data_IF_331495104948
#
_entry.id   IF_331495104948
#
_cell.length_a   1.000
_cell.length_b   1.000
_cell.length_c   1.000
_cell.angle_alpha   90.00
_cell.angle_beta   90.00
_cell.angle_gamma   90.00
#
_symmetry.space_group_name_H-M   'P 1'
#
loop_
_entity.id
_entity.type
_entity.pdbx_description
1 polymer ?
#
# COMPACT_ATOMS: atom_id res chain seq x y z
N UNK A 1 5.44 -46.43 10.23
CA UNK A 1 4.74 -44.98 9.53
C UNK A 1 3.42 -44.32 9.25
N UNK A 2 2.91 -45.28 8.60
CA UNK A 2 1.35 -45.27 8.48
C UNK A 2 0.47 -44.69 9.46
N UNK A 3 0.68 -45.71 11.06
CA UNK A 3 0.22 -45.68 11.96
C UNK A 3 0.48 -43.76 12.75
N UNK A 4 1.37 -43.59 12.39
CA UNK A 4 1.98 -42.20 12.60
C UNK A 4 1.39 -41.21 12.04
N UNK A 5 0.55 -40.97 10.42
CA UNK A 5 0.28 -40.69 10.08
C UNK A 5 -1.12 -40.07 9.94
N UNK A 6 -1.99 -40.95 10.27
CA UNK A 6 -2.76 -41.39 10.87
C UNK A 6 -3.60 -40.17 11.58
N UNK A 7 -2.45 -40.62 13.36
CA UNK A 7 -3.12 -40.12 14.45
C UNK A 7 -2.54 -38.39 13.86
N UNK A 8 -2.05 -38.12 13.22
CA UNK A 8 -1.47 -36.61 12.88
C UNK A 8 -2.72 -36.38 11.95
N UNK A 9 -2.97 -36.87 11.16
CA UNK A 9 -4.35 -36.50 10.16
C UNK A 9 -5.77 -36.07 11.15
N UNK A 10 -5.97 -37.11 11.95
CA UNK A 10 -7.10 -36.98 13.16
C UNK A 10 -6.93 -36.06 13.71
N UNK A 11 -5.70 -35.53 14.36
CA UNK A 11 -5.51 -34.42 15.10
C UNK A 11 -5.80 -32.98 14.54
N UNK A 12 -5.23 -32.99 13.06
CA UNK A 12 -5.68 -31.85 12.10
C UNK A 12 -7.22 -31.91 12.02
N UNK A 13 -7.57 -33.15 11.58
CA UNK A 13 -9.40 -33.06 11.67
C UNK A 13 -9.98 -32.05 12.94
N UNK A 14 -9.65 -32.78 14.28
CA UNK A 14 -10.54 -32.64 14.84
C UNK A 14 -10.14 -31.14 15.53
N UNK A 15 -9.05 -30.54 15.35
CA UNK A 15 -8.58 -28.76 15.56
C UNK A 15 -9.51 -28.46 14.90
N UNK A 16 -9.73 -28.60 13.18
CA UNK A 16 -10.40 -27.49 12.40
C UNK A 16 -11.72 -27.84 12.61
N UNK A 17 -12.30 -28.53 12.90
CA UNK A 17 -13.88 -29.32 13.32
C UNK A 17 -14.10 -27.80 15.02
N UNK A 18 -12.88 -27.96 15.88
CA UNK A 18 -12.91 -27.24 16.75
C UNK A 18 -13.03 -25.44 16.30
N UNK A 19 -12.05 -24.96 15.53
CA UNK A 19 -11.99 -24.15 14.84
C UNK A 19 -13.20 -23.52 14.21
N UNK A 20 -13.77 -24.46 13.55
CA UNK A 20 -15.46 -24.36 13.02
C UNK A 20 -16.06 -23.57 13.94
N UNK A 21 -16.11 -24.71 15.00
CA UNK A 21 -17.56 -24.73 16.15
C UNK A 21 -17.12 -22.98 16.77
N UNK A 22 -15.79 -22.70 16.68
CA UNK A 22 -15.22 -21.60 17.71
C UNK A 22 -16.07 -20.22 16.67
N UNK A 23 -15.96 -20.43 15.52
CA UNK A 23 -15.98 -19.42 14.58
C UNK A 23 -17.81 -19.60 14.16
N UNK A 24 -18.17 -20.40 14.15
CA UNK A 24 -19.73 -20.28 14.23
C UNK A 24 -20.32 -20.14 15.70
N UNK A 25 -20.17 -20.55 16.74
CA UNK A 25 -20.11 -19.76 18.04
C UNK A 25 -19.80 -17.93 18.08
N UNK A 26 -19.25 -18.06 17.49
CA UNK A 26 -18.49 -17.00 18.12
C UNK A 26 -19.93 -15.23 18.24
N UNK A 27 -19.50 -14.25 19.08
CA UNK A 27 -20.14 -13.04 18.90
C UNK A 27 -19.69 -12.29 17.99
N UNK A 28 -20.54 -11.33 16.99
CA UNK A 28 -19.79 -10.77 15.59
C UNK A 28 -18.94 -10.18 16.36
N UNK A 29 -19.18 -8.92 17.73
CA UNK A 29 -18.17 -7.82 17.83
C UNK A 29 -16.88 -8.93 18.09
N UNK A 30 -16.71 -9.68 18.33
CA UNK A 30 -14.90 -10.79 18.59
C UNK A 30 -14.32 -10.34 17.43
N UNK A 31 -13.53 -9.64 16.64
CA UNK A 31 -12.57 -9.26 16.45
C UNK A 31 -11.57 -10.44 16.02
N UNK A 32 -10.97 -10.52 17.44
CA UNK A 32 -10.07 -11.83 17.02
C UNK A 32 -10.77 -13.29 16.22
N UNK A 33 -11.97 -13.13 17.07
CA UNK A 33 -12.79 -14.89 15.29
C UNK A 33 -13.15 -14.58 14.05
N UNK A 34 -13.21 -13.03 14.64
CA UNK A 34 -14.25 -12.15 13.03
C UNK A 34 -13.29 -13.06 12.40
N UNK A 35 -11.72 -12.20 12.31
CA UNK A 35 -10.98 -12.76 11.33
C UNK A 35 -9.72 -13.61 11.62
N UNK A 36 -10.09 -14.43 12.37
CA UNK A 36 -9.34 -15.68 12.36
C UNK A 36 -9.02 -16.70 11.35
N UNK A 37 -10.30 -16.67 10.68
CA UNK A 37 -10.41 -17.70 8.70
C UNK A 37 -9.01 -17.17 8.39
N UNK A 38 -8.95 -15.35 7.94
CA UNK A 38 -7.80 -14.85 7.28
C UNK A 38 -6.53 -14.71 7.73
N UNK A 39 -6.36 -14.63 9.04
CA UNK A 39 -5.33 -14.97 9.91
C UNK A 39 -4.68 -16.49 9.35
N UNK A 40 -5.52 -17.07 9.57
CA UNK A 40 -5.35 -18.94 9.29
C UNK A 40 -4.50 -19.47 7.75
N UNK A 41 -5.47 -18.05 7.07
CA UNK A 41 -5.06 -18.29 5.81
C UNK A 41 -3.58 -17.76 5.11
N UNK A 42 -3.32 -16.31 5.98
CA UNK A 42 -1.91 -15.91 5.93
C UNK A 42 -1.15 -16.70 6.47
N UNK A 43 -1.00 -17.62 7.19
CA UNK A 43 0.07 -17.92 8.39
C UNK A 43 -0.20 -19.40 7.23
N UNK A 44 -0.78 -20.56 6.86
CA UNK A 44 -0.37 -21.01 5.95
C UNK A 44 0.38 -20.74 4.78
N UNK A 45 0.09 -19.90 4.08
CA UNK A 45 0.45 -19.24 2.56
C UNK A 45 1.99 -19.15 3.32
N UNK A 46 2.43 -18.41 4.30
CA UNK A 46 3.52 -18.28 4.61
C UNK A 46 4.46 -19.06 5.08
N UNK A 47 4.11 -20.31 5.61
CA UNK A 47 4.57 -22.00 6.05
C UNK A 47 4.97 -22.25 4.60
N UNK A 48 4.19 -22.46 4.10
CA UNK A 48 3.99 -23.14 2.15
C UNK A 48 4.96 -22.64 1.75
N UNK A 49 5.45 -20.90 1.63
CA UNK A 49 6.52 -20.26 1.14
C UNK A 49 8.08 -20.32 1.80
N UNK A 50 7.88 -20.69 2.61
CA UNK A 50 8.87 -21.28 3.69
C UNK A 50 9.45 -22.70 3.19
N UNK A 51 8.35 -23.55 3.48
CA UNK A 51 8.92 -24.87 2.84
C UNK A 51 9.25 -24.53 1.17
N UNK A 52 9.17 -23.95 0.41
CA UNK A 52 9.46 -23.86 -0.89
C UNK A 52 11.08 -23.04 -0.68
N UNK A 53 11.94 -23.13 0.35
CA UNK A 53 13.00 -22.52 0.55
C UNK A 53 13.53 -20.78 -0.70
N UNK A 54 12.40 -20.55 -1.08
CA UNK A 54 13.31 -18.96 -1.85
C UNK A 54 13.68 -18.29 -0.95
N UNK A 55 15.16 -17.99 -1.15
CA UNK A 55 15.71 -16.71 -0.47
C UNK A 55 15.36 -15.77 -1.29
N UNK A 56 14.49 -14.83 -0.60
CA UNK A 56 14.02 -13.57 -0.51
C UNK A 56 14.50 -12.19 0.36
N UNK A 57 15.11 -11.16 -0.30
CA UNK A 57 15.29 -10.07 0.33
C UNK A 57 13.92 -9.50 0.76
N UNK A 58 14.18 -8.54 2.01
CA UNK A 58 12.89 -7.81 2.68
C UNK A 58 13.44 -6.48 2.70
N UNK A 59 12.40 -5.89 2.81
CA UNK A 59 12.46 -4.31 2.62
C UNK A 59 12.73 -3.86 3.91
N UNK A 60 13.49 -2.70 4.00
CA UNK A 60 14.48 -2.25 5.31
C UNK A 60 13.83 -1.08 5.88
N UNK A 61 13.98 -0.22 7.30
CA UNK A 61 12.94 0.00 7.46
C UNK A 61 13.90 0.57 8.81
N UNK A 62 13.99 1.91 9.02
CA UNK A 62 14.56 3.36 9.68
C UNK A 62 14.16 3.08 11.18
N UNK A 63 15.01 3.62 12.03
CA UNK A 63 14.27 3.44 13.20
C UNK A 63 13.23 4.61 13.86
N UNK A 64 12.17 4.26 14.43
CA UNK A 64 11.14 5.95 14.63
C UNK A 64 10.60 5.90 13.85
N UNK A 65 10.14 5.19 12.17
CA UNK A 65 9.36 4.71 10.97
C UNK A 65 8.08 3.91 11.84
N UNK A 66 6.97 4.53 11.30
CA UNK A 66 5.52 3.70 11.22
C UNK A 66 5.57 3.13 10.28
N UNK A 67 4.97 1.29 10.80
CA UNK A 67 4.23 1.05 9.70
C UNK A 67 3.28 -0.33 10.37
N UNK A 68 2.85 -0.05 9.11
CA UNK A 68 1.39 -1.18 9.25
C UNK A 68 1.68 -2.75 9.24
N UNK A 69 0.98 -3.17 10.68
CA UNK A 69 1.20 -4.69 11.15
C UNK A 69 -0.06 -5.23 11.35
N UNK A 70 -0.23 -6.65 10.57
CA UNK A 70 -0.55 -7.50 10.90
C UNK A 70 -0.70 -8.31 12.08
N UNK A 71 -0.57 -7.98 13.16
CA UNK A 71 0.00 -8.86 14.79
C UNK A 71 -1.14 -10.50 14.91
N UNK A 72 -1.92 -10.62 13.74
CA UNK A 72 -2.77 -11.87 13.89
C UNK A 72 -3.73 -11.78 14.88
N UNK A 73 -4.20 -13.14 15.27
CA UNK A 73 -5.21 -13.06 16.25
C UNK A 73 -4.36 -13.77 17.32
N UNK A 74 -4.21 -13.01 18.35
CA UNK A 74 -3.39 -13.23 19.31
C UNK A 74 -3.81 -13.48 20.74
N UNK A 75 -3.92 -14.37 21.55
CA UNK A 75 -4.32 -14.95 22.98
C UNK A 75 -4.14 -13.59 23.82
N UNK A 76 -5.75 -13.96 24.50
CA UNK A 76 -5.83 -12.51 25.41
C UNK A 76 -5.93 -11.34 25.21
N UNK A 77 -4.74 -10.60 26.28
CA UNK A 77 -5.08 -9.13 25.75
C UNK A 77 -3.58 -8.39 25.36
N UNK A 78 -3.00 -9.99 24.41
CA UNK A 78 -2.00 -9.61 23.15
C UNK A 78 -2.63 -8.99 22.10
N UNK A 79 -2.15 -7.86 21.96
CA UNK A 79 -2.72 -7.12 20.62
C UNK A 79 -3.02 -7.51 19.53
N UNK A 80 -4.01 -7.70 18.58
CA UNK A 80 -4.71 -8.79 17.45
C UNK A 80 -5.07 -7.49 16.19
N UNK A 81 -5.19 -8.67 15.28
CA UNK A 81 -5.43 -7.79 13.82
C UNK A 81 -4.35 -6.82 13.54
N UNK A 82 -4.83 -5.66 12.36
CA UNK A 82 -3.69 -4.70 11.98
C UNK A 82 -3.59 -4.03 12.63
N UNK A 83 -2.67 -3.40 13.21
CA UNK A 83 -2.62 -2.11 14.07
C UNK A 83 -0.76 -1.08 12.86
N UNK A 84 -1.02 0.02 13.55
CA UNK A 84 0.27 0.75 13.42
C UNK A 84 1.09 0.63 14.55
N UNK A 85 2.64 0.06 13.83
CA UNK A 85 3.87 0.19 14.97
C UNK A 85 4.96 1.09 14.66
N UNK A 86 5.68 1.26 15.73
CA UNK A 86 7.11 2.00 15.65
C UNK A 86 8.03 1.11 15.89
N UNK A 87 9.05 1.13 14.71
CA UNK A 87 9.98 0.08 14.30
C UNK A 87 11.43 1.01 15.23
N UNK A 88 11.55 -0.16 16.18
CA UNK A 88 12.55 0.18 17.59
C UNK A 88 14.41 0.05 17.17
N UNK A 89 14.47 -1.31 16.14
CA UNK A 89 15.67 -1.41 15.37
C UNK A 89 16.48 -0.67 15.38
N UNK A 90 17.58 -0.24 16.07
CA UNK A 90 18.99 0.56 15.39
C UNK A 90 19.37 0.34 14.13
N UNK A 91 19.32 -0.98 13.74
CA UNK A 91 20.31 -1.16 12.32
C UNK A 91 18.97 -2.69 11.61
N UNK A 92 18.63 -2.34 10.19
CA UNK A 92 18.41 -3.21 9.80
C UNK A 92 19.03 -3.36 8.61
N UNK A 93 18.49 -4.52 8.01
CA UNK A 93 19.11 -4.78 6.36
C UNK A 93 18.46 -5.83 6.01
N UNK A 94 18.84 -5.85 4.67
CA UNK A 94 17.53 -6.68 3.30
C UNK A 94 17.68 -7.97 3.47
N UNK A 95 18.90 -8.46 4.29
CA UNK A 95 18.75 -10.24 4.64
C UNK A 95 18.12 -10.30 6.28
N UNK A 96 17.73 -9.20 7.09
CA UNK A 96 16.67 -9.95 7.84
C UNK A 96 15.41 -9.40 8.21
N UNK A 97 14.73 -10.63 8.21
CA UNK A 97 13.51 -11.07 8.18
C UNK A 97 12.74 -10.77 9.56
N UNK A 98 12.96 -10.44 10.61
CA UNK A 98 12.47 -9.53 11.84
C UNK A 98 12.78 -8.12 11.87
N UNK A 99 11.46 -7.81 12.79
CA UNK A 99 11.90 -6.16 13.09
C UNK A 99 11.13 -6.32 14.87
N UNK A 100 11.70 -5.20 15.72
CA UNK A 100 11.13 -5.24 16.90
C UNK A 100 10.73 -3.85 16.58
N UNK A 101 9.31 -3.92 17.24
CA UNK A 101 8.19 -3.18 17.21
C UNK A 101 7.46 -2.77 18.49
N UNK A 102 6.62 -1.14 18.86
CA UNK A 102 5.79 -1.40 19.28
C UNK A 102 4.57 -0.90 19.20
N UNK A 103 3.20 -1.59 19.14
CA UNK A 103 1.63 -1.11 18.63
C UNK A 103 1.55 0.35 18.88
N UNK A 104 0.72 0.97 18.20
CA UNK A 104 0.11 1.76 18.49
C UNK A 104 -1.54 1.59 18.55
N UNK A 105 -2.11 2.52 19.69
CA UNK A 105 -3.34 2.73 20.04
C UNK A 105 -4.03 4.12 20.48
N UNK A 106 -5.18 3.85 19.61
CA UNK A 106 -6.13 5.11 19.92
C UNK A 106 -6.90 5.24 21.16
N UNK A 107 -6.57 4.00 22.16
CA UNK A 107 -6.95 4.03 23.12
C UNK A 107 -5.88 4.98 24.66
N UNK A 108 -6.37 5.25 25.57
CA UNK A 108 -5.47 6.22 26.65
C UNK A 108 -5.36 4.94 27.77
N UNK A 109 -4.24 5.08 27.92
CA UNK A 109 -4.25 3.75 29.25
C UNK A 109 -2.97 4.29 29.96
N UNK A 110 -2.90 4.62 31.25
CA UNK A 110 -2.38 4.12 32.34
C UNK A 110 -0.51 4.14 31.84
N UNK A 111 -0.77 3.01 31.34
CA UNK A 111 0.29 2.60 30.75
C UNK A 111 1.43 2.42 29.21
N UNK A 112 0.43 3.23 28.52
CA UNK A 112 0.76 3.59 27.32
C UNK A 112 1.31 4.87 27.36
N UNK A 113 2.59 5.64 26.08
CA UNK A 113 3.33 6.61 26.18
C UNK A 113 2.03 7.35 25.08
N UNK A 114 1.82 8.58 25.56
CA UNK A 114 1.27 9.46 24.83
C UNK A 114 2.09 9.60 23.72
N UNK A 115 1.48 9.58 22.35
CA UNK A 115 2.33 10.47 21.37
C UNK A 115 1.60 11.70 21.21
N UNK A 116 3.10 12.79 21.01
CA UNK A 116 2.78 14.37 20.86
C UNK A 116 2.48 14.44 19.59
N UNK A 117 3.06 14.26 18.78
CA UNK A 117 3.05 14.20 17.40
C UNK A 117 1.37 13.88 16.67
N UNK A 118 0.98 15.08 15.65
CA UNK A 118 -0.45 14.33 15.10
C UNK A 118 -0.24 13.95 13.82
N UNK A 119 1.27 12.84 13.75
CA UNK A 119 1.64 12.48 12.23
C UNK A 119 0.57 11.54 11.36
N UNK A 120 -0.48 11.45 11.71
CA UNK A 120 -1.58 11.04 10.51
C UNK A 120 -2.03 11.89 10.04
N UNK A 121 -2.30 13.01 11.27
CA UNK A 121 -2.97 13.97 10.32
C UNK A 121 -2.08 15.11 9.38
N UNK A 122 -0.57 15.22 9.60
CA UNK A 122 0.23 15.51 8.86
C UNK A 122 0.45 14.59 7.46
N UNK A 123 0.22 13.23 7.81
CA UNK A 123 0.06 12.21 6.26
C UNK A 123 -0.98 12.56 5.89
N UNK A 124 -1.89 12.84 6.17
CA UNK A 124 -3.18 12.72 5.69
C UNK A 124 -2.95 13.97 4.61
N UNK A 125 -2.44 15.13 5.31
CA UNK A 125 -2.40 16.48 4.74
C UNK A 125 -1.47 16.12 3.44
N UNK A 126 -0.50 15.35 3.52
CA UNK A 126 0.57 15.49 2.44
C UNK A 126 0.17 14.46 1.35
N UNK A 127 -1.09 13.74 1.75
CA UNK A 127 -1.41 12.59 1.15
C UNK A 127 -2.63 13.27 -0.28
N UNK A 128 -3.36 14.49 0.54
CA UNK A 128 -3.75 15.11 -0.12
C UNK A 128 -3.57 16.11 -1.16
N UNK A 129 -2.46 16.29 -0.59
CA UNK A 129 -2.11 17.73 -1.35
C UNK A 129 -1.17 16.91 -2.55
N UNK A 130 -0.66 15.98 -2.93
CA UNK A 130 0.09 14.50 -3.78
C UNK A 130 -1.38 14.16 -4.46
N UNK A 131 -2.37 14.12 -4.10
CA UNK A 131 -3.92 13.86 -5.11
C UNK A 131 -3.69 15.46 -5.88
N UNK A 132 -3.77 16.08 -5.04
CA UNK A 132 -4.45 17.16 -5.88
C UNK A 132 -3.48 18.08 -6.98
N UNK A 133 -1.85 17.84 -6.73
CA UNK A 133 -0.98 17.47 -7.77
C UNK A 133 -0.95 16.58 -9.39
N UNK A 134 -1.05 15.63 -8.80
CA UNK A 134 -1.51 14.39 -9.44
C UNK A 134 -3.03 14.88 -10.62
N UNK A 135 -4.15 15.65 -9.79
CA UNK A 135 -4.94 15.70 -10.47
C UNK A 135 -4.67 16.84 -11.25
N UNK A 136 -4.05 17.99 -11.28
CA UNK A 136 -3.55 19.08 -11.74
C UNK A 136 -2.41 18.30 -13.14
N UNK A 137 -1.48 17.62 -12.61
CA UNK A 137 -0.90 17.15 -13.72
C UNK A 137 -1.95 16.68 -14.92
N UNK A 138 -2.87 16.18 -14.28
CA UNK A 138 -3.82 15.37 -15.47
C UNK A 138 -4.56 16.10 -16.24
N UNK A 139 -4.57 17.11 -15.68
CA UNK A 139 -5.77 18.19 -16.94
C UNK A 139 -4.45 19.01 -17.39
N UNK A 140 -3.71 19.58 -16.96
CA UNK A 140 -1.99 19.73 -17.93
C UNK A 140 -2.27 18.76 -19.14
N UNK A 141 -1.49 17.80 -18.65
CA UNK A 141 -1.57 16.79 -19.81
C UNK A 141 -2.75 16.82 -20.95
N UNK A 142 -3.85 16.51 -20.11
CA UNK A 142 -4.98 16.83 -21.12
C UNK A 142 -5.01 18.01 -22.12
N UNK A 143 -4.91 19.68 -21.50
CA UNK A 143 -4.70 20.90 -22.33
C UNK A 143 -3.85 20.67 -23.22
N UNK A 144 -2.56 20.26 -22.73
CA UNK A 144 -1.53 20.34 -23.66
C UNK A 144 -1.96 19.08 -24.88
N UNK A 145 -2.37 17.73 -24.85
CA UNK A 145 -2.64 17.05 -25.86
C UNK A 145 -3.95 17.58 -26.57
N UNK A 146 -4.77 18.61 -25.96
CA UNK A 146 -5.90 18.94 -27.06
C UNK A 146 -5.20 20.20 -27.90
N UNK A 147 -4.45 20.69 -27.30
CA UNK A 147 -3.54 21.67 -28.15
C UNK A 147 -3.01 20.89 -29.54
N UNK A 148 -2.01 20.00 -28.97
CA UNK A 148 -1.59 19.43 -30.08
C UNK A 148 -2.13 18.74 -31.12
N UNK A 149 -3.77 18.39 -30.68
CA UNK A 149 -4.88 17.85 -32.23
C UNK A 149 -5.43 18.82 -32.49
N UNK A 150 -5.71 20.14 -32.17
CA UNK A 150 -6.04 21.32 -32.73
C UNK A 150 -5.20 21.40 -34.16
N UNK A 151 -3.65 21.62 -33.40
CA UNK A 151 -2.29 21.80 -34.24
C UNK A 151 -2.31 21.12 -35.49
N UNK A 152 -2.55 19.34 -34.87
CA UNK A 152 -2.53 18.21 -36.06
C UNK A 152 -4.04 18.57 -37.30
N UNK A 153 -5.08 18.93 -36.91
CA UNK A 153 -6.37 19.70 -37.33
C UNK A 153 -6.06 20.16 -38.38
N UNK A 154 -5.45 21.59 -38.06
CA UNK A 154 -5.27 22.66 -39.10
C UNK A 154 -4.08 22.19 -39.81
N UNK A 155 -3.01 21.50 -39.35
CA UNK A 155 -1.93 21.42 -40.58
C UNK A 155 -2.17 19.86 -41.86
N UNK A 156 -3.16 19.41 -41.28
CA UNK A 156 -3.76 17.96 -42.39
C UNK A 156 -5.29 19.05 -42.89
N UNK A 157 -5.75 19.88 -42.83
CA UNK A 157 -6.68 20.93 -43.33
C UNK A 157 -5.70 21.79 -44.03
N UNK A 158 -4.97 22.39 -44.25
CA UNK A 158 -4.16 23.30 -44.78
C UNK A 158 -3.14 22.23 -46.06
N UNK A 159 -2.56 21.16 -45.66
CA UNK A 159 -2.33 19.95 -46.60
C UNK A 159 -3.14 19.43 -47.56
N UNK A 160 -4.22 19.53 -47.22
CA UNK A 160 -5.21 18.26 -48.03
C UNK A 160 -5.57 19.49 -48.70
N UNK A 161 -5.43 20.75 -48.82
CA UNK A 161 -5.79 21.65 -49.94
C UNK A 161 -5.33 21.90 -50.94
N UNK A 162 -3.37 21.49 -50.72
CA UNK A 162 -2.55 21.79 -51.98
C UNK A 162 -2.83 20.48 -52.39
N UNK A 163 -2.81 19.15 -51.77
CA UNK A 163 -2.68 17.87 -52.22
C UNK A 163 -3.82 18.03 -53.15
N UNK A 164 -5.05 18.72 -52.94
CA UNK A 164 -6.32 18.32 -54.05
C UNK A 164 -5.80 19.05 -55.26
N UNK A 165 -5.41 20.42 -55.43
CA UNK A 165 -4.77 20.69 -56.55
C UNK A 165 -3.94 19.91 -56.75
N UNK A 166 -2.86 19.26 -56.20
CA UNK A 166 -1.76 18.44 -56.85
C UNK A 166 -2.42 17.17 -57.75
N UNK A 167 -3.19 16.03 -57.00
CA UNK A 167 -4.60 15.39 -57.65
C UNK A 167 -5.27 15.90 -58.77
N UNK A 168 -5.76 17.52 -58.58
CA UNK A 168 -6.75 17.71 -60.04
C UNK A 168 -5.61 18.07 -61.34
N UNK A 169 -4.17 18.37 -61.38
CA UNK A 169 -3.56 18.40 -61.94
C UNK A 169 -2.77 17.21 -62.57
N UNK A 170 -2.75 15.93 -62.12
CA UNK A 170 -2.13 15.21 -62.28
C UNK A 170 -0.92 15.05 -61.63
N UNK A 171 -0.62 15.61 -60.97
CA UNK A 171 0.84 15.48 -60.24
C UNK A 171 1.12 14.58 -59.19
N UNK A 172 0.05 14.20 -59.03
CA UNK A 172 -0.33 13.20 -57.77
C UNK A 172 -1.69 11.84 -57.97
N UNK A 173 -0.89 10.81 -57.55
CA UNK A 173 -2.16 9.75 -57.42
C UNK A 173 -2.85 9.77 -56.46
N UNK A 174 -4.54 9.61 -56.00
CA UNK A 174 -5.40 9.32 -55.15
C UNK A 174 -4.79 7.83 -54.29
N UNK A 175 -3.92 6.96 -54.82
CA UNK A 175 -3.56 5.85 -54.09
C UNK A 175 -2.57 6.29 -53.00
N UNK A 176 -1.38 6.87 -53.95
CA UNK A 176 -0.54 7.71 -53.23
C UNK A 176 -1.19 8.18 -51.94
N UNK A 177 -1.96 9.58 -52.03
CA UNK A 177 -2.38 10.34 -51.38
C UNK A 177 -3.46 9.42 -50.24
N UNK A 178 -4.49 8.68 -50.54
CA UNK A 178 -4.67 7.57 -49.36
C UNK A 178 -3.56 6.99 -48.93
N UNK A 179 -2.02 6.60 -49.04
CA UNK A 179 -1.37 5.68 -48.36
C UNK A 179 -0.63 6.96 -47.46
N UNK A 180 -0.52 8.20 -47.64
CA UNK A 180 -0.04 8.92 -46.48
C UNK A 180 -0.84 9.74 -46.05
N UNK A 181 -2.09 9.20 -45.53
CA UNK A 181 -3.39 10.00 -44.99
C UNK A 181 -3.49 8.23 -43.96
N UNK A 182 -3.09 7.38 -44.54
CA UNK A 182 -2.97 6.16 -43.80
C UNK A 182 -2.09 6.67 -42.63
N UNK A 183 -1.20 6.89 -43.37
CA UNK A 183 0.48 6.78 -42.31
C UNK A 183 0.07 8.13 -41.27
N UNK A 184 -0.47 9.11 -41.85
CA UNK A 184 -0.38 10.45 -40.94
C UNK A 184 -1.30 9.83 -39.72
N UNK A 185 -2.61 9.21 -40.07
CA UNK A 185 -3.28 8.61 -38.76
C UNK A 185 -2.90 7.62 -37.78
N UNK A 186 -2.30 6.79 -38.60
CA UNK A 186 -1.53 6.02 -37.60
C UNK A 186 -1.13 7.10 -36.29
N UNK A 187 0.42 7.64 -36.68
CA UNK A 187 1.02 8.88 -36.16
C UNK A 187 -0.03 9.02 -34.88
N UNK A 188 -1.00 9.99 -35.22
CA UNK A 188 -2.11 11.04 -34.64
C UNK A 188 -2.35 9.76 -33.39
N UNK A 189 -2.59 8.92 -33.70
CA UNK A 189 -3.42 7.63 -32.99
C UNK A 189 -2.58 6.65 -32.20
N UNK A 190 -1.55 6.87 -32.49
CA UNK A 190 -0.51 6.45 -31.32
C UNK A 190 -0.08 7.11 -30.40
N UNK A 191 0.16 8.63 -30.86
CA UNK A 191 0.32 10.05 -30.09
C UNK A 191 -1.07 10.00 -29.24
N UNK A 192 -2.17 9.91 -29.38
CA UNK A 192 -3.05 9.97 -28.55
C UNK A 192 -3.11 8.97 -27.78
N UNK A 193 -3.19 7.59 -28.16
CA UNK A 193 -2.70 6.50 -26.85
C UNK A 193 -1.71 6.69 -26.25
N UNK A 194 -0.36 7.60 -26.45
CA UNK A 194 0.36 7.72 -25.38
C UNK A 194 -0.19 8.76 -24.33
N UNK A 195 -0.62 9.87 -24.75
CA UNK A 195 -1.69 10.58 -23.84
C UNK A 195 -2.80 9.82 -22.54
N UNK A 196 -3.63 9.21 -23.10
CA UNK A 196 -4.64 8.28 -22.56
C UNK A 196 -3.78 7.61 -21.56
N UNK A 197 -2.60 6.76 -22.07
CA UNK A 197 -2.03 6.10 -21.00
C UNK A 197 -1.16 6.87 -19.95
N UNK A 198 -0.52 7.91 -19.84
CA UNK A 198 -0.54 8.72 -18.78
C UNK A 198 -1.00 9.25 -18.46
N UNK A 199 -2.49 9.65 -18.70
CA UNK A 199 -3.34 9.73 -17.67
C UNK A 199 -4.42 8.66 -17.59
N UNK A 200 -4.13 7.92 -16.98
CA UNK A 200 -4.39 6.74 -17.23
C UNK A 200 -3.76 6.51 -16.02
N UNK A 201 -2.33 6.23 -15.98
CA UNK A 201 -1.65 6.27 -15.08
C UNK A 201 -1.64 7.26 -13.78
N UNK A 202 -1.82 8.10 -13.90
CA UNK A 202 -1.70 8.89 -13.01
C UNK A 202 -3.12 9.15 -12.36
N UNK A 203 -4.22 8.98 -13.23
CA UNK A 203 -5.64 8.63 -12.78
C UNK A 203 -5.93 7.78 -11.40
N UNK A 204 -5.10 6.55 -11.99
CA UNK A 204 -5.04 5.32 -10.86
C UNK A 204 -4.02 5.45 -9.75
N UNK A 205 -2.57 6.15 -10.09
CA UNK A 205 -2.22 6.72 -8.67
C UNK A 205 -3.11 8.11 -7.68
N UNK A 206 -3.77 8.71 -8.13
CA UNK A 206 -4.81 9.46 -7.53
C UNK A 206 -5.65 8.26 -6.64
N UNK A 207 -5.98 7.83 -7.48
CA UNK A 207 -7.34 7.02 -6.69
C UNK A 207 -6.70 6.00 -5.94
N UNK A 208 -5.80 5.46 -6.27
CA UNK A 208 -4.52 4.33 -5.34
C UNK A 208 -4.26 5.40 -3.77
N UNK A 209 -4.30 6.47 -3.67
CA UNK A 209 -3.90 7.47 -2.67
C UNK A 209 -5.24 7.57 -1.68
N UNK A 210 -5.97 7.93 -2.58
CA UNK A 210 -7.32 7.94 -1.85
C UNK A 210 -8.02 6.78 -1.16
N UNK A 211 -7.57 5.53 -1.59
CA UNK A 211 -7.64 4.46 -0.92
C UNK A 211 -6.50 4.22 0.39
N UNK A 212 -5.59 4.80 0.22
CA UNK A 212 -4.87 4.74 1.71
C UNK A 212 -5.05 5.33 3.00
N UNK A 213 -5.93 6.97 1.77
CA UNK A 213 -6.05 8.02 2.57
C UNK A 213 -7.47 7.23 3.48
N UNK A 214 -8.59 7.09 2.63
CA UNK A 214 -9.42 6.36 3.69
C UNK A 214 -9.13 5.54 4.97
N UNK A 215 -8.24 4.88 5.02
CA UNK A 215 -7.54 3.65 5.69
C UNK A 215 -7.12 4.76 6.78
N UNK A 216 -6.22 5.59 6.20
CA UNK A 216 -5.54 6.77 7.91
C UNK A 216 -6.62 7.57 8.13
N UNK A 217 -7.57 7.58 7.42
CA UNK A 217 -8.73 8.65 8.28
C UNK A 217 -9.71 8.09 9.56
N UNK A 218 -9.29 7.08 9.38
CA UNK A 218 -9.91 6.24 10.66
C UNK A 218 -9.00 6.50 11.79
N UNK A 219 -8.04 7.29 11.42
CA UNK A 219 -7.29 7.44 12.89
C UNK A 219 -6.48 9.40 12.86
N UNK A 220 -7.96 9.85 12.28
CA UNK A 220 -7.38 10.86 12.28
C UNK A 220 -8.11 11.59 12.98
N UNK A 221 -7.31 12.91 14.03
CA UNK A 221 -8.21 14.31 14.92
C UNK A 221 -7.82 12.67 16.32
N UNK A 222 -7.44 11.97 16.63
CA UNK A 222 -6.97 10.83 17.25
C UNK A 222 -5.69 10.65 18.29
N UNK A 223 -5.56 10.60 19.56
CA UNK A 223 -4.26 11.00 20.14
C UNK A 223 -3.85 9.12 19.89
N UNK A 224 -2.66 9.55 19.60
CA UNK A 224 -2.02 8.25 19.15
C UNK A 224 -1.13 7.82 20.61
N UNK A 225 -1.06 6.65 21.33
CA UNK A 225 -0.63 6.20 22.17
C UNK A 225 0.05 4.90 21.63
N UNK A 226 1.68 4.52 21.94
CA UNK A 226 2.33 4.02 22.06
C UNK A 226 2.51 2.57 23.33
N UNK A 227 2.05 1.69 22.99
CA UNK A 227 1.91 0.34 23.93
C UNK A 227 3.32 -0.01 24.41
N UNK A 228 3.86 0.39 25.37
CA UNK A 228 5.47 -0.14 25.58
C UNK A 228 5.56 -1.16 26.00
N UNK A 229 4.70 -1.79 26.60
CA UNK A 229 4.78 -3.02 27.72
C UNK A 229 4.40 -4.39 26.86
N UNK A 230 3.90 -4.11 25.16
CA UNK A 230 3.46 -4.71 24.24
C UNK A 230 4.46 -4.65 22.94
N UNK A 231 5.72 -4.17 23.31
CA UNK A 231 6.80 -4.43 22.29
C UNK A 231 7.24 -5.70 21.99
N UNK A 232 7.17 -6.14 20.64
CA UNK A 232 7.52 -7.50 20.09
C UNK A 232 8.40 -7.39 18.77
N UNK A 233 8.63 -8.93 18.77
CA UNK A 233 9.23 -8.69 17.39
C UNK A 233 8.58 -9.56 16.10
N UNK A 234 8.16 -8.92 14.95
CA UNK A 234 7.36 -9.63 14.50
C UNK A 234 8.55 -10.09 12.57
N UNK A 235 7.85 -11.10 11.80
CA UNK A 235 8.59 -11.10 10.37
C UNK A 235 7.91 -9.97 10.02
N UNK A 236 8.80 -9.50 8.69
CA UNK A 236 7.95 -8.60 8.20
C UNK A 236 7.16 -8.68 7.26
N UNK A 237 7.30 -10.38 6.83
CA UNK A 237 6.15 -10.83 5.81
C UNK A 237 4.89 -10.48 6.63
N UNK A 238 5.14 -10.09 7.85
CA UNK A 238 3.31 -9.89 8.99
C UNK A 238 2.86 -7.51 8.02
N UNK A 239 3.84 -7.48 7.93
CA UNK A 239 4.15 -5.45 7.36
C UNK A 239 3.32 -5.60 6.32
N UNK A 240 1.84 -5.00 6.21
CA UNK A 240 1.28 -4.60 5.37
C UNK A 240 1.09 -3.57 4.57
N UNK A 241 0.92 -3.81 3.02
CA UNK A 241 0.98 -2.22 2.27
C UNK A 241 -0.54 -2.37 1.72
N UNK A 242 -1.30 -1.45 1.84
CA UNK A 242 -2.31 -1.15 1.10
C UNK A 242 -2.47 -0.83 -0.24
N UNK A 243 -1.32 -0.46 -0.96
CA UNK A 243 -0.62 -0.41 -2.44
C UNK A 243 0.46 0.24 -2.26
N UNK A 244 0.68 0.61 -4.09
CA UNK A 244 2.27 1.19 -3.89
C UNK A 244 1.96 2.42 -3.21
N UNK A 245 1.42 3.32 -3.09
CA UNK A 245 1.30 4.60 -2.56
C UNK A 245 1.15 4.58 -1.41
N UNK A 246 1.16 3.49 -0.35
CA UNK A 246 1.26 3.38 1.18
C UNK A 246 2.57 3.62 1.45
N UNK A 247 2.55 4.81 2.76
CA UNK A 247 3.69 5.81 3.57
C UNK A 247 4.09 5.09 4.20
N UNK A 248 3.75 3.25 4.34
CA UNK A 248 4.22 2.44 5.14
C UNK A 248 5.48 2.39 5.12
N UNK A 249 6.52 2.77 6.67
CA UNK A 249 7.53 2.81 6.83
C UNK A 249 8.39 4.15 6.41
N UNK A 250 7.95 5.25 5.79
CA UNK A 250 8.30 6.44 5.42
C UNK A 250 7.81 7.50 6.36
N UNK A 251 7.21 7.21 7.19
CA UNK A 251 6.63 8.07 7.86
C UNK A 251 7.24 7.59 9.38
N UNK A 252 7.38 8.60 9.84
CA UNK A 252 8.17 8.96 11.39
C UNK A 252 7.69 9.57 12.21
N UNK A 253 7.83 8.92 13.56
CA UNK A 253 7.23 9.77 14.76
C UNK A 253 8.23 10.45 15.12
N UNK A 254 8.41 11.88 15.81
CA UNK A 254 8.81 12.53 16.61
C UNK A 254 10.42 12.44 17.03
N UNK A 255 11.55 12.53 16.88
CA UNK A 255 12.44 12.63 17.78
C UNK A 255 12.42 12.59 19.19
N UNK A 256 11.39 13.69 19.32
CA UNK A 256 10.57 13.98 21.00
C UNK A 256 9.75 12.75 21.39
N UNK A 257 8.90 12.24 20.82
CA UNK A 257 8.22 11.01 21.04
C UNK A 257 8.96 9.97 21.06
N UNK A 258 9.70 9.81 19.85
CA UNK A 258 10.90 8.57 20.10
C UNK A 258 11.56 8.46 21.11
N UNK A 259 11.87 9.51 22.02
CA UNK A 259 12.64 9.29 23.52
C UNK A 259 12.32 9.75 24.56
N UNK A 260 10.66 9.23 24.54
CA UNK A 260 9.84 9.68 25.35
C UNK A 260 9.13 8.18 25.68
N UNK A 261 9.30 7.38 24.71
CA UNK A 261 9.41 6.11 24.40
C UNK A 261 10.59 4.64 24.74
N UNK A 262 11.65 5.17 24.47
CA UNK A 262 12.83 4.96 25.05
C UNK A 262 13.09 5.31 26.40
N UNK A 263 12.66 6.09 27.23
CA UNK A 263 12.91 6.54 28.39
C UNK A 263 11.46 5.53 29.08
N UNK A 264 10.76 5.50 28.68
CA UNK A 264 9.58 4.47 29.25
C UNK A 264 9.86 3.28 28.81
N UNK A 265 9.98 2.40 27.88
CA UNK A 265 11.44 1.33 27.92
C UNK A 265 12.12 1.25 29.02
N UNK A 266 12.88 1.93 29.62
CA UNK A 266 14.48 2.05 30.57
C UNK A 266 13.58 1.83 32.13
N UNK A 267 12.19 2.52 31.38
CA UNK A 267 11.89 2.52 33.21
C UNK A 267 11.09 0.97 33.25
N UNK A 268 10.65 0.55 32.51
CA UNK A 268 9.05 -0.36 32.40
C UNK A 268 10.42 -1.63 32.50
N UNK A 269 11.78 -2.00 32.20
CA UNK A 269 12.27 -3.23 31.54
C UNK A 269 13.85 -3.55 32.43
N UNK A 270 14.19 -2.25 32.37
CA UNK A 270 15.32 -2.42 33.00
C UNK A 270 15.94 -1.76 34.30
N UNK A 271 14.70 -0.75 34.89
CA UNK A 271 14.86 0.30 36.11
C UNK A 271 14.48 -0.27 37.56
N UNK A 272 15.02 -1.01 37.65
CA UNK A 272 14.12 -1.92 39.05
C UNK A 272 13.95 -0.63 40.21
#
# INVERSE_FOLDING_TARGET
>A
MQVRNEKVYKSFLTTTTKMIDIYSSAQQENRKIKYLPEWLDFYTTQLLEENNNKKKMYSTYKRGSIIYVNLGSNIGNEFSGNHFCVVMDRKDNPKKSTLTVIPLSSKKSKHYTHLTSSIFDITLDELYKKVVQLNNEVDEIKDYANLIMERHEYNIITKAERIAILVKYGYLTEAYVRKQFEEIELLIKEESKTFEQKISKLKKRAKNIELVRKVFNRHKNKQSYANVSAITTISKKRIQKINSEDPTGEIKVSTTDLLEIEKQMRIRFIRS
#
